data_IF_698814888176
#
_entry.id   IF_698814888176
#
_cell.length_a   1.000
_cell.length_b   1.000
_cell.length_c   1.000
_cell.angle_alpha   90.00
_cell.angle_beta   90.00
_cell.angle_gamma   90.00
#
_symmetry.space_group_name_H-M   'P 1'
#
loop_
_entity.id
_entity.type
_entity.pdbx_description
1 polymer ?
#
# COMPACT_ATOMS: atom_id res chain seq x y z
N UNK A 1 8.90 13.90 -10.30
CA UNK A 1 9.25 12.41 -8.96
C UNK A 1 7.64 12.04 -8.84
N UNK A 2 7.14 11.08 -9.67
CA UNK A 2 5.62 11.28 -9.61
C UNK A 2 5.82 10.43 -7.72
N UNK A 3 4.75 10.79 -7.33
CA UNK A 3 4.12 9.93 -5.64
C UNK A 3 2.88 9.50 -5.95
N UNK A 4 2.53 8.25 -5.87
CA UNK A 4 0.81 8.14 -5.64
C UNK A 4 0.30 8.69 -4.60
N UNK A 5 1.31 8.20 -3.25
CA UNK A 5 0.79 9.05 -1.99
C UNK A 5 0.63 10.66 -1.63
N UNK A 6 1.03 11.31 -2.84
CA UNK A 6 0.92 12.54 -2.55
C UNK A 6 -0.76 12.61 -2.15
N UNK A 7 -0.55 13.81 -1.21
CA UNK A 7 -2.19 14.25 -0.72
C UNK A 7 -2.78 13.17 -0.39
N UNK A 8 -2.43 11.93 0.09
CA UNK A 8 -3.21 10.72 0.94
C UNK A 8 -2.37 9.95 2.10
N UNK A 9 -3.07 9.42 2.63
CA UNK A 9 -2.40 9.11 3.65
C UNK A 9 -1.63 7.18 3.11
N UNK A 10 -0.71 7.43 3.18
CA UNK A 10 0.21 5.94 2.91
C UNK A 10 0.04 4.67 3.44
N UNK A 11 -0.23 3.63 2.92
CA UNK A 11 -0.34 2.24 3.54
C UNK A 11 -0.09 1.95 4.99
N UNK A 12 1.27 2.17 4.65
CA UNK A 12 2.00 2.39 6.17
C UNK A 12 1.73 2.82 7.34
N UNK A 13 1.22 4.17 7.01
CA UNK A 13 0.84 4.94 8.10
C UNK A 13 -0.86 4.39 8.78
N UNK A 14 -1.75 4.02 7.36
CA UNK A 14 -2.75 3.21 7.80
C UNK A 14 -2.91 2.22 8.46
N UNK A 15 -2.03 0.94 8.07
CA UNK A 15 -2.00 -0.20 8.43
C UNK A 15 -0.95 -0.83 10.32
N UNK A 16 -0.31 0.97 10.36
CA UNK A 16 0.24 0.84 11.82
C UNK A 16 1.69 0.25 11.52
N UNK A 17 2.20 0.44 10.26
CA UNK A 17 3.38 -0.37 9.94
C UNK A 17 4.65 0.12 10.85
N UNK A 18 5.87 -0.50 11.39
CA UNK A 18 6.77 -0.19 12.35
C UNK A 18 7.48 0.00 11.37
N UNK A 19 8.73 0.92 11.99
CA UNK A 19 9.41 1.78 11.23
C UNK A 19 10.73 0.84 10.58
N UNK A 20 10.60 -0.23 11.29
CA UNK A 20 11.71 -1.61 10.76
C UNK A 20 11.12 -2.23 9.69
N UNK A 21 9.64 -1.94 9.55
CA UNK A 21 9.01 -2.79 8.43
C UNK A 21 9.05 -2.48 7.18
N UNK A 22 8.38 -1.18 7.35
CA UNK A 22 8.16 -0.44 5.99
C UNK A 22 9.38 -0.01 5.53
N UNK A 23 10.86 0.59 5.85
CA UNK A 23 11.89 0.91 5.64
C UNK A 23 12.03 -0.14 4.28
N UNK A 24 11.88 -1.12 4.73
CA UNK A 24 12.19 -2.58 3.21
C UNK A 24 11.46 -3.08 3.31
N UNK A 25 10.25 -2.14 2.96
CA UNK A 25 8.93 -2.15 1.95
C UNK A 25 9.34 -1.74 0.93
N UNK A 26 8.73 -2.74 -0.56
CA UNK A 26 8.99 -2.09 -1.92
C UNK A 26 7.87 -1.26 -1.91
N UNK A 27 6.78 -0.93 -1.32
CA UNK A 27 5.43 0.20 -1.71
C UNK A 27 5.83 1.54 -0.55
N UNK A 28 6.85 1.02 0.06
CA UNK A 28 7.39 2.76 0.50
C UNK A 28 8.74 2.70 -0.15
N UNK A 29 9.69 2.05 -0.70
CA UNK A 29 10.88 2.34 -1.69
C UNK A 29 10.10 2.74 -3.13
N UNK A 30 8.98 2.73 -3.55
CA UNK A 30 8.81 2.64 -4.81
C UNK A 30 7.68 3.32 -4.67
N UNK A 31 7.48 4.73 -4.74
CA UNK A 31 6.01 5.77 -3.94
C UNK A 31 5.70 5.39 -5.31
N UNK A 32 6.02 5.85 -6.44
CA UNK A 32 4.91 5.93 -7.75
C UNK A 32 3.82 5.53 -7.87
N UNK A 33 3.68 4.23 -7.12
CA UNK A 33 2.40 3.13 -7.27
C UNK A 33 1.94 2.89 -5.82
N UNK A 34 0.93 2.70 -5.76
CA UNK A 34 -0.53 2.00 -5.00
C UNK A 34 0.38 0.44 -4.58
N UNK A 35 0.42 0.47 -2.80
CA UNK A 35 0.61 -0.89 -2.55
C UNK A 35 0.06 -2.50 -2.87
N UNK A 36 -0.93 -2.22 -3.42
CA UNK A 36 -1.63 -3.36 -4.72
C UNK A 36 -1.07 -3.67 -5.63
N UNK A 37 -0.37 -2.54 -6.31
CA UNK A 37 0.77 -2.79 -7.85
C UNK A 37 2.25 -2.95 -7.26
N UNK A 38 2.70 -3.65 -6.03
CA UNK A 38 3.80 -4.18 -5.92
C UNK A 38 3.77 -5.79 -5.06
N UNK A 39 4.88 -6.61 -5.77
CA UNK A 39 4.96 -7.92 -4.95
C UNK A 39 6.12 -7.65 -3.86
N UNK A 40 5.75 -8.76 -2.86
CA UNK A 40 7.05 -8.95 -2.18
C UNK A 40 6.68 -8.35 -1.09
N UNK A 41 5.39 -7.18 -0.80
CA UNK A 41 5.33 -6.21 0.47
C UNK A 41 5.76 -6.88 1.29
N UNK A 42 5.91 -6.21 2.38
CA UNK A 42 5.80 -6.42 4.31
C UNK A 42 4.48 -6.81 4.42
N UNK A 43 3.22 -6.43 3.98
CA UNK A 43 2.17 -7.07 4.31
C UNK A 43 2.04 -8.85 3.64
N UNK A 44 2.23 -8.94 2.52
CA UNK A 44 2.14 -10.05 1.81
C UNK A 44 3.08 -11.17 2.77
N UNK A 45 4.48 -10.80 3.29
CA UNK A 45 5.06 -11.38 3.87
C UNK A 45 4.79 -11.74 5.38
N UNK A 46 4.23 -11.09 6.27
CA UNK A 46 4.32 -11.33 7.39
C UNK A 46 2.60 -11.56 7.41
N UNK A 47 1.49 -11.07 7.07
CA UNK A 47 0.24 -11.30 7.40
C UNK A 47 -0.75 -12.13 6.32
N UNK A 48 0.17 -12.67 5.17
CA UNK A 48 -0.35 -13.32 3.94
C UNK A 48 -1.27 -12.49 3.26
N UNK A 49 -1.01 -11.40 3.06
CA UNK A 49 -2.30 -10.24 2.45
C UNK A 49 -1.86 -10.50 1.21
N UNK A 50 -2.53 -10.96 0.52
CA UNK A 50 -2.08 -10.82 -1.27
C UNK A 50 -2.77 -9.70 -1.88
N UNK A 51 -2.31 -9.69 -3.05
CA UNK A 51 -2.34 -8.08 -3.88
C UNK A 51 -4.22 -7.98 -4.39
N UNK A 52 -5.57 -9.20 -4.27
CA UNK A 52 -6.44 -8.58 -4.64
C UNK A 52 -7.31 -8.01 -3.46
N UNK A 53 -6.82 -7.81 -2.57
CA UNK A 53 -7.08 -7.49 -1.27
C UNK A 53 -8.35 -7.14 -0.86
N UNK A 54 -9.62 -7.60 -1.79
CA UNK A 54 -10.65 -6.94 -0.95
C UNK A 54 -11.16 -6.64 0.26
N UNK A 55 -10.45 -7.22 1.24
CA UNK A 55 -10.43 -7.16 3.14
C UNK A 55 -9.45 -5.94 3.32
N UNK A 56 -8.56 -5.73 2.20
CA UNK A 56 -7.23 -4.42 2.57
C UNK A 56 -8.32 -3.12 3.35
N UNK A 57 -7.94 -2.68 4.17
CA UNK A 57 -8.09 -1.43 4.58
C UNK A 57 -7.65 -0.60 3.75
N UNK A 58 -6.48 -0.64 2.96
CA UNK A 58 -6.17 0.59 2.50
C UNK A 58 -6.97 0.29 1.01
N UNK A 59 -7.04 -1.22 0.22
CA UNK A 59 -7.36 -1.34 -0.73
C UNK A 59 -8.69 -0.50 -1.11
N UNK A 60 -9.65 -0.73 0.23
CA UNK A 60 -11.12 -0.11 0.66
C UNK A 60 -11.29 1.62 0.21
N UNK A 61 -10.18 2.17 1.11
CA UNK A 61 -9.89 3.38 0.77
C UNK A 61 -9.59 4.30 -0.14
N UNK A 62 -8.99 3.43 -0.68
CA UNK A 62 -8.62 4.11 -2.19
C UNK A 62 -9.10 3.72 -3.63
N UNK A 63 -9.14 2.37 -3.31
CA UNK A 63 -9.46 1.71 -5.07
C UNK A 63 -11.16 1.78 -5.65
N UNK A 64 -12.07 1.97 -4.30
CA UNK A 64 -13.65 2.54 -4.47
C UNK A 64 -13.20 4.07 -4.81
N UNK A 65 -12.42 4.10 -4.97
CA UNK A 65 -12.07 6.08 -5.27
C UNK A 65 -11.30 6.10 -7.31
N UNK A 66 -11.47 4.71 -7.50
CA UNK A 66 -10.34 4.64 -8.73
C UNK A 66 -11.67 4.53 -10.24
N UNK A 67 -12.92 3.83 -9.50
CA UNK A 67 -13.90 3.47 -10.41
C UNK A 67 -15.12 4.81 -10.58
N UNK A 68 -14.44 6.11 -10.68
CA UNK A 68 -15.16 7.10 -10.90
C UNK A 68 -14.67 7.66 -12.02
N UNK A 69 -14.64 7.44 -13.47
CA UNK A 69 -14.73 7.81 -14.65
C UNK A 69 -15.51 7.14 -15.72
#
# INVERSE_FOLDING_TARGET
>A
MEDFWEGKTPCWIILGCSKYVYLNCPAYQNREKPCWEHESTQCEKLIGIKKECKDCKVFSLYYKFSDKF
#
